data_IF_405640382978
#
_entry.id   IF_405640382978
#
_cell.length_a   1.000
_cell.length_b   1.000
_cell.length_c   1.000
_cell.angle_alpha   90.00
_cell.angle_beta   90.00
_cell.angle_gamma   90.00
#
_symmetry.space_group_name_H-M   'P 1'
#
loop_
_entity.id
_entity.type
_entity.pdbx_description
1 polymer ?
#
# COMPACT_ATOMS: atom_id res chain seq x y z
N UNK A 1 -41.73 -23.57 -2.65
CA UNK A 1 -41.14 -22.32 -3.41
C UNK A 1 -40.53 -22.53 -4.63
N UNK A 2 -40.54 -21.22 -5.28
CA UNK A 2 -40.34 -21.49 -6.74
C UNK A 2 -38.66 -21.27 -7.06
N UNK A 3 -38.80 -21.84 -8.08
CA UNK A 3 -37.24 -21.98 -8.74
C UNK A 3 -36.74 -20.81 -8.73
N UNK A 4 -37.81 -19.89 -9.47
CA UNK A 4 -37.44 -18.38 -9.48
C UNK A 4 -36.86 -17.73 -8.53
N UNK A 5 -37.45 -18.02 -7.46
CA UNK A 5 -36.96 -17.18 -6.14
C UNK A 5 -35.82 -17.31 -5.74
N UNK A 6 -35.43 -19.04 -5.82
CA UNK A 6 -34.43 -19.70 -5.57
C UNK A 6 -33.34 -19.07 -6.13
N UNK A 7 -33.13 -19.39 -7.76
CA UNK A 7 -32.64 -18.38 -8.38
C UNK A 7 -32.29 -16.89 -8.24
N UNK A 8 -33.07 -16.26 -8.05
CA UNK A 8 -32.93 -14.61 -7.83
C UNK A 8 -32.42 -14.16 -6.48
N UNK A 9 -32.20 -15.25 -5.37
CA UNK A 9 -31.74 -15.27 -4.20
C UNK A 9 -30.47 -15.73 -4.02
N UNK A 10 -29.72 -17.19 -4.79
CA UNK A 10 -28.62 -16.87 -5.37
C UNK A 10 -28.11 -16.07 -6.21
N UNK A 11 -28.31 -15.24 -7.36
CA UNK A 11 -27.49 -14.46 -7.83
C UNK A 11 -27.34 -13.24 -7.20
N UNK A 12 -28.60 -12.97 -6.28
CA UNK A 12 -28.16 -11.42 -5.23
C UNK A 12 -27.11 -12.12 -4.73
N UNK A 13 -27.24 -13.21 -4.03
CA UNK A 13 -26.20 -13.20 -2.83
C UNK A 13 -24.52 -13.79 -3.78
N UNK A 14 -24.67 -13.93 -5.13
CA UNK A 14 -23.49 -13.73 -5.54
C UNK A 14 -22.89 -12.62 -6.36
N UNK A 15 -23.65 -12.11 -6.37
CA UNK A 15 -23.53 -9.94 -6.86
C UNK A 15 -23.31 -9.66 -5.76
N UNK A 16 -23.00 -9.49 -4.24
CA UNK A 16 -23.45 -8.96 -3.18
C UNK A 16 -21.77 -9.69 -2.78
N UNK A 17 -21.68 -10.89 -2.76
CA UNK A 17 -20.02 -11.89 -2.39
C UNK A 17 -18.72 -11.10 -3.72
N UNK A 18 -19.59 -11.03 -4.61
CA UNK A 18 -18.49 -10.64 -5.78
C UNK A 18 -17.71 -9.62 -5.31
N UNK A 19 -17.62 -9.06 -5.45
CA UNK A 19 -16.52 -7.58 -5.18
C UNK A 19 -16.06 -8.30 -3.77
N UNK A 20 -16.24 -8.52 -2.87
CA UNK A 20 -15.37 -9.28 -1.61
C UNK A 20 -14.09 -10.60 -2.08
N UNK A 21 -14.82 -11.21 -3.06
CA UNK A 21 -13.87 -12.32 -3.47
C UNK A 21 -12.52 -11.92 -4.42
N UNK A 22 -13.02 -10.68 -5.28
CA UNK A 22 -11.92 -9.75 -5.89
C UNK A 22 -11.48 -9.09 -5.21
N UNK A 23 -11.55 -8.76 -4.31
CA UNK A 23 -10.62 -8.04 -3.42
C UNK A 23 -9.91 -8.98 -2.66
N UNK A 24 -10.24 -9.87 -2.00
CA UNK A 24 -9.32 -10.89 -1.26
C UNK A 24 -8.27 -11.45 -2.32
N UNK A 25 -8.97 -11.72 -3.47
CA UNK A 25 -7.99 -12.38 -4.80
C UNK A 25 -6.84 -11.03 -5.08
N UNK A 26 -7.35 -9.94 -5.13
CA UNK A 26 -5.59 -9.13 -5.48
C UNK A 26 -5.00 -8.74 -4.37
N UNK A 27 -5.30 -8.58 -2.88
CA UNK A 27 -4.65 -8.56 -1.75
C UNK A 27 -3.85 -9.54 -1.69
N UNK A 28 -4.35 -11.02 -1.86
CA UNK A 28 -3.20 -11.77 -2.36
C UNK A 28 -2.50 -12.28 -3.30
N UNK A 29 -2.67 -11.67 -4.43
CA UNK A 29 -1.76 -11.51 -5.74
C UNK A 29 -0.88 -10.49 -5.11
N UNK A 30 -0.64 -9.35 -4.83
CA UNK A 30 -0.01 -8.29 -4.42
C UNK A 30 1.08 -9.02 -3.36
N UNK A 31 0.35 -9.38 -2.12
CA UNK A 31 1.63 -10.33 -1.05
C UNK A 31 2.69 -11.23 -1.74
N UNK A 32 1.76 -11.78 -2.71
CA UNK A 32 2.97 -12.93 -3.55
C UNK A 32 3.79 -12.22 -4.27
N UNK A 33 3.31 -10.68 -4.92
CA UNK A 33 4.50 -10.54 -5.89
C UNK A 33 5.04 -9.41 -5.25
N UNK A 34 4.86 -9.28 -4.04
CA UNK A 34 6.09 -8.33 -2.99
C UNK A 34 6.95 -9.36 -2.38
N UNK A 35 6.74 -10.98 -2.11
CA UNK A 35 7.26 -11.77 -1.56
C UNK A 35 8.53 -12.36 -2.75
N UNK A 36 8.15 -12.28 -3.49
CA UNK A 36 8.38 -12.59 -5.23
C UNK A 36 10.12 -11.55 -5.14
N UNK A 37 9.30 -10.46 -5.40
CA UNK A 37 10.59 -9.33 -5.54
C UNK A 37 11.61 -8.99 -3.95
N UNK A 38 10.96 -9.81 -3.19
CA UNK A 38 11.73 -9.41 -1.59
C UNK A 38 12.45 -10.62 -1.40
N UNK A 39 12.20 -12.09 -2.66
CA UNK A 39 13.27 -13.28 -2.55
C UNK A 39 14.25 -12.60 -3.68
N UNK A 40 13.73 -12.00 -4.97
CA UNK A 40 15.03 -12.11 -6.24
C UNK A 40 15.87 -10.81 -5.66
N UNK A 41 15.81 -10.09 -4.66
CA UNK A 41 16.42 -8.81 -4.44
C UNK A 41 17.20 -9.11 -3.23
N UNK A 42 16.91 -10.14 -2.22
CA UNK A 42 17.24 -10.23 -0.91
C UNK A 42 16.95 -8.98 -0.20
N UNK A 43 15.93 -8.35 -0.27
CA UNK A 43 15.48 -7.04 0.21
C UNK A 43 13.90 -7.08 1.53
N UNK A 44 14.12 -6.29 2.25
CA UNK A 44 12.56 -6.09 2.51
C UNK A 44 11.64 -5.08 1.61
N UNK A 45 10.72 -5.60 1.21
CA UNK A 45 9.81 -4.44 0.28
C UNK A 45 8.96 -3.94 1.00
N UNK A 46 9.12 -2.70 1.31
CA UNK A 46 7.79 -1.73 1.67
C UNK A 46 7.02 -0.62 0.88
N UNK A 47 6.24 -0.60 0.37
CA UNK A 47 5.44 0.42 -0.49
C UNK A 47 4.55 0.93 0.63
N UNK A 48 4.58 2.28 -0.41
CA UNK A 48 3.84 3.84 0.04
C UNK A 48 3.19 4.23 -1.26
N UNK A 49 2.40 3.91 -1.19
CA UNK A 49 1.23 4.19 -2.42
C UNK A 49 0.04 4.70 -2.17
N UNK A 50 0.11 5.92 -2.72
CA UNK A 50 -0.98 7.18 -2.44
C UNK A 50 -1.70 6.98 -3.80
N UNK A 51 -3.03 6.23 -4.16
CA UNK A 51 -3.65 6.72 -5.97
C UNK A 51 -3.67 7.84 -5.83
N UNK A 52 -4.30 8.95 -6.49
CA UNK A 52 -5.02 9.54 -6.75
C UNK A 52 -6.75 9.32 -7.27
N UNK A 53 -6.85 8.62 -7.93
CA UNK A 53 -7.96 7.88 -7.75
C UNK A 53 -8.55 7.68 -7.22
N UNK A 54 -9.91 9.23 -7.84
CA UNK A 54 -10.93 9.50 -6.41
C UNK A 54 -11.74 8.28 -6.20
N UNK A 55 -11.54 7.81 -5.07
CA UNK A 55 -12.70 6.89 -4.15
C UNK A 55 -13.76 8.16 -3.69
N UNK A 56 -14.60 7.78 -4.66
CA UNK A 56 -15.77 8.97 -3.89
C UNK A 56 -16.57 8.32 -3.26
N UNK A 57 -16.72 8.45 -2.23
CA UNK A 57 -17.90 8.24 -1.49
C UNK A 57 -18.63 9.50 -1.34
N UNK A 58 -19.97 9.00 -2.08
CA UNK A 58 -20.96 10.29 -2.06
C UNK A 58 -20.49 11.36 -2.88
N UNK A 59 -19.79 11.06 -4.02
CA UNK A 59 -19.80 12.03 -5.24
C UNK A 59 -18.50 13.01 -4.45
N UNK A 60 -17.92 13.00 -3.21
CA UNK A 60 -16.85 13.62 -2.67
C UNK A 60 -15.72 12.90 -2.45
N UNK A 61 -14.54 13.31 -3.65
CA UNK A 61 -13.18 12.95 -4.04
C UNK A 61 -12.33 13.02 -2.52
N UNK A 62 -11.80 11.21 -1.89
CA UNK A 62 -10.99 11.18 -0.93
C UNK A 62 -9.90 11.54 -1.40
N UNK A 63 -9.03 12.13 -1.43
CA UNK A 63 -7.59 12.23 -1.75
C UNK A 63 -6.68 11.39 -0.73
N UNK A 64 -5.84 10.90 -0.85
CA UNK A 64 -4.93 9.80 0.27
C UNK A 64 -3.62 11.09 -0.14
N UNK A 65 -3.13 11.52 1.21
CA UNK A 65 -1.97 12.09 1.45
C UNK A 65 -1.21 11.30 2.48
N UNK A 66 0.14 11.29 2.18
CA UNK A 66 0.56 11.33 3.45
C UNK A 66 0.42 11.14 5.05
N UNK A 67 0.58 10.58 6.07
CA UNK A 67 -0.08 10.94 6.94
C UNK A 67 0.71 10.35 8.21
N UNK A 68 0.32 10.89 9.56
CA UNK A 68 0.89 10.03 10.82
C UNK A 68 0.46 8.61 11.02
N UNK A 69 -0.49 7.75 10.36
CA UNK A 69 -1.21 6.54 10.18
C UNK A 69 0.47 6.18 9.15
N UNK A 70 0.48 6.60 8.00
CA UNK A 70 1.40 6.06 6.85
C UNK A 70 2.68 5.83 7.52
N UNK A 71 3.35 6.98 7.99
CA UNK A 71 4.76 6.51 8.58
C UNK A 71 4.65 5.95 9.98
N UNK A 72 3.90 5.86 10.84
CA UNK A 72 3.86 4.73 11.10
C UNK A 72 3.48 3.08 11.32
N UNK A 73 3.40 3.14 10.20
CA UNK A 73 3.15 1.48 9.71
C UNK A 73 4.55 1.30 8.91
N UNK A 74 5.16 2.35 8.14
CA UNK A 74 6.40 2.77 7.56
C UNK A 74 7.52 2.05 8.84
N UNK A 75 7.32 3.27 9.65
CA UNK A 75 8.30 3.05 11.06
C UNK A 75 8.35 1.80 11.74
N UNK A 76 7.37 1.21 11.72
CA UNK A 76 7.15 -0.58 12.08
C UNK A 76 7.63 -1.77 11.29
N UNK A 77 7.22 -1.46 9.87
CA UNK A 77 7.97 -2.34 8.81
C UNK A 77 9.47 -1.99 9.32
N UNK A 78 10.24 -0.80 8.96
CA UNK A 78 11.52 -0.31 9.18
C UNK A 78 12.26 -1.06 10.14
N UNK A 79 11.55 -1.06 11.48
CA UNK A 79 11.91 -1.69 13.07
C UNK A 79 11.91 -3.26 13.00
N UNK A 80 10.96 -4.02 12.10
CA UNK A 80 10.57 -4.90 12.20
C UNK A 80 11.88 -5.49 11.40
N UNK A 81 12.48 -4.76 10.25
CA UNK A 81 13.36 -5.51 9.54
C UNK A 81 14.67 -5.81 10.06
N UNK A 82 15.42 -6.63 10.21
CA UNK A 82 17.38 -6.85 10.48
C UNK A 82 17.99 -5.82 9.76
N UNK A 83 18.65 -5.36 10.98
CA UNK A 83 19.43 -4.64 10.14
C UNK A 83 20.60 -4.36 9.25
N UNK A 84 20.80 -5.93 8.86
CA UNK A 84 21.59 -6.60 8.02
C UNK A 84 20.86 -6.49 6.34
N UNK A 85 19.47 -6.40 7.18
CA UNK A 85 18.66 -6.36 5.24
C UNK A 85 18.27 -5.20 4.47
N UNK A 86 18.55 -4.85 3.46
CA UNK A 86 18.16 -4.09 2.70
C UNK A 86 17.21 -3.59 3.09
N UNK A 87 16.79 -2.38 2.47
CA UNK A 87 15.16 -2.00 2.47
C UNK A 87 15.42 -1.30 0.75
N UNK A 88 13.79 -1.74 0.26
CA UNK A 88 13.65 -1.71 -0.75
C UNK A 88 12.30 -0.93 -0.82
N UNK A 89 12.20 0.62 -0.85
CA UNK A 89 11.11 1.20 -0.67
C UNK A 89 10.42 2.02 -2.14
N UNK A 90 8.85 1.11 -2.12
CA UNK A 90 8.10 1.46 -3.39
C UNK A 90 7.39 2.49 -3.34
N UNK A 91 7.71 3.82 -3.53
CA UNK A 91 6.96 4.85 -3.19
C UNK A 91 6.40 5.95 -4.38
N UNK A 92 5.29 5.79 -4.39
CA UNK A 92 4.07 6.95 -5.25
C UNK A 92 3.01 7.58 -4.21
N UNK A 93 3.42 8.98 -4.45
CA UNK A 93 2.43 9.71 -3.28
C UNK A 93 2.65 11.13 -4.41
N UNK A 94 1.43 11.98 -4.17
CA UNK A 94 1.23 13.59 -4.15
C UNK A 94 1.76 14.11 -2.74
N UNK A 95 2.47 13.60 -1.50
CA UNK A 95 2.62 14.48 -0.49
C UNK A 95 1.93 14.05 0.54
N UNK A 96 2.06 15.03 1.35
CA UNK A 96 1.00 14.91 2.88
C UNK A 96 2.14 15.97 3.84
N UNK A 97 1.81 15.29 4.97
CA UNK A 97 2.46 16.02 6.05
C UNK A 97 3.65 16.05 6.12
N UNK A 98 4.56 16.63 6.50
CA UNK A 98 5.94 17.11 6.15
C UNK A 98 6.79 16.39 7.35
N UNK A 99 6.46 17.23 8.47
CA UNK A 99 6.71 15.83 9.32
C UNK A 99 6.41 14.13 9.43
N UNK A 100 5.40 13.65 8.69
CA UNK A 100 5.31 12.05 8.64
C UNK A 100 6.43 11.79 7.46
N UNK A 101 6.70 12.83 6.92
CA UNK A 101 7.54 12.40 5.25
C UNK A 101 9.15 12.19 6.05
N UNK A 102 9.29 13.48 7.02
CA UNK A 102 10.83 13.57 7.54
C UNK A 102 10.67 12.21 8.63
N UNK A 103 9.90 11.73 9.66
CA UNK A 103 9.61 10.74 10.23
C UNK A 103 10.31 9.36 9.52
N UNK A 104 9.51 9.28 8.06
CA UNK A 104 10.15 8.47 7.50
C UNK A 104 11.11 8.65 7.11
N UNK A 105 11.67 9.06 6.08
CA UNK A 105 13.18 9.93 6.12
C UNK A 105 14.24 9.87 6.61
N UNK A 106 13.95 9.94 7.87
CA UNK A 106 14.98 9.85 9.29
C UNK A 106 15.16 8.37 9.44
N UNK A 107 13.96 7.63 9.57
CA UNK A 107 14.16 5.78 9.83
C UNK A 107 14.70 5.43 8.90
N UNK A 108 14.93 5.69 7.72
CA UNK A 108 15.21 5.20 6.09
C UNK A 108 17.31 5.20 6.35
N UNK A 109 17.08 6.72 6.63
CA UNK A 109 18.60 7.23 6.61
C UNK A 109 19.50 6.37 8.00
N UNK A 110 18.61 6.30 8.91
CA UNK A 110 19.51 5.49 10.12
C UNK A 110 19.41 3.51 9.86
N UNK A 111 18.96 3.68 8.95
CA UNK A 111 18.96 2.01 8.77
C UNK A 111 20.36 1.68 8.00
N UNK A 112 21.22 0.51 8.97
CA UNK A 112 22.50 0.60 8.41
C UNK A 112 22.66 -0.30 7.34
N UNK A 113 21.92 -1.07 6.34
CA UNK A 113 22.02 -1.51 5.46
C UNK A 113 21.34 -0.70 4.06
N UNK A 114 21.92 -0.94 2.93
CA UNK A 114 20.99 -0.33 1.85
C UNK A 114 19.78 -0.21 1.75
N UNK A 115 19.41 1.20 1.36
CA UNK A 115 17.98 1.62 1.10
C UNK A 115 18.06 2.18 -0.54
N UNK A 116 16.96 1.64 -1.18
CA UNK A 116 16.76 1.68 -2.06
C UNK A 116 15.64 2.39 -2.42
N UNK A 117 15.43 3.31 -3.20
CA UNK A 117 13.73 4.19 -3.23
C UNK A 117 13.65 3.66 -4.90
N UNK A 118 12.67 3.36 -5.07
CA UNK A 118 11.61 3.30 -6.36
C UNK A 118 10.80 3.43 -6.34
N UNK A 119 10.69 4.95 -7.44
CA UNK A 119 9.02 5.71 -7.81
C UNK A 119 8.73 5.41 -9.24
N UNK A 120 7.91 4.92 -9.30
CA UNK A 120 6.78 4.62 -10.27
C UNK A 120 6.29 5.53 -11.54
N UNK A 121 5.93 6.69 -10.35
CA UNK A 121 5.65 7.71 -11.54
C UNK A 121 5.99 8.96 -10.61
N UNK A 122 5.52 9.35 -9.63
CA UNK A 122 6.05 10.64 -8.69
C UNK A 122 6.11 10.22 -7.68
N UNK A 123 6.80 11.43 -7.11
CA UNK A 123 6.56 11.73 -5.12
C UNK A 123 6.93 12.49 -4.91
N UNK A 124 5.77 13.84 -4.61
CA UNK A 124 5.86 15.00 -5.09
C UNK A 124 5.66 15.95 -3.41
N UNK A 125 6.07 16.93 -3.23
CA UNK A 125 6.10 17.66 -1.71
C UNK A 125 7.01 16.62 -0.71
N UNK A 126 5.60 16.39 0.34
CA UNK A 126 6.47 15.90 1.48
C UNK A 126 7.08 14.38 1.00
N UNK A 127 6.51 13.80 0.02
CA UNK A 127 7.33 12.48 -0.81
C UNK A 127 8.75 12.86 -1.57
N UNK A 128 9.13 14.02 -1.61
CA UNK A 128 10.25 14.68 -2.10
C UNK A 128 11.50 14.49 -1.22
N UNK A 129 10.97 14.38 0.01
CA UNK A 129 11.92 14.43 1.10
C UNK A 129 12.45 13.10 1.68
N UNK A 130 11.69 12.01 1.14
CA UNK A 130 11.83 10.50 1.81
C UNK A 130 12.53 10.18 0.60
#
# INVERSE_FOLDING_TARGET
>A
MDIFFQLFWLFFILSVLSPYFQQQWLLGARTRKIAELERRRKSRVITLIHRQEAVSFLGIPISRYINIDDSEQVLRAIRLTDKNVPIDLILHTPGGLVLAAEQIAEALLRHPAKVTVFVPHYAMSGGTLI
#
